data_IF_016095438234
#
_entry.id   IF_016095438234
#
_cell.length_a   1.000
_cell.length_b   1.000
_cell.length_c   1.000
_cell.angle_alpha   90.00
_cell.angle_beta   90.00
_cell.angle_gamma   90.00
#
_symmetry.space_group_name_H-M   'P 1'
#
loop_
_entity.id
_entity.type
_entity.pdbx_description
1 polymer ?
#
# COMPACT_ATOMS: atom_id res chain seq x y z
N UNK A 1 71.89 -57.44 -0.79
CA UNK A 1 69.72 -57.23 -0.52
C UNK A 1 69.84 -55.85 -0.08
N UNK A 2 68.83 -54.86 -1.31
CA UNK A 2 68.48 -53.61 -1.10
C UNK A 2 67.36 -53.55 -1.58
N UNK A 3 66.83 -53.27 0.12
CA UNK A 3 65.18 -53.01 0.46
C UNK A 3 64.94 -51.46 -0.03
N UNK A 4 64.02 -51.37 -0.76
CA UNK A 4 63.51 -49.69 -1.03
C UNK A 4 62.04 -49.58 -0.71
N UNK A 5 62.21 -48.32 0.02
CA UNK A 5 60.82 -48.03 0.70
C UNK A 5 60.26 -47.79 0.01
N UNK A 6 58.97 -47.75 -0.57
CA UNK A 6 58.12 -46.94 -0.79
C UNK A 6 57.73 -45.87 -0.03
N UNK A 7 57.69 -44.65 -0.14
CA UNK A 7 56.69 -43.79 0.45
C UNK A 7 55.50 -43.23 0.06
N UNK A 8 54.39 -43.75 0.44
CA UNK A 8 53.23 -43.07 -0.17
C UNK A 8 52.58 -42.05 0.35
N UNK A 9 53.01 -40.81 -0.10
CA UNK A 9 52.01 -39.57 -0.12
C UNK A 9 50.63 -39.30 -0.40
N UNK A 10 50.18 -39.51 0.62
CA UNK A 10 48.73 -39.35 0.47
C UNK A 10 48.14 -38.09 0.71
N UNK A 11 47.72 -37.24 -0.93
CA UNK A 11 47.41 -36.63 -1.16
C UNK A 11 45.77 -35.97 -0.40
N UNK A 12 45.84 -35.78 0.49
CA UNK A 12 44.11 -35.08 1.06
C UNK A 12 43.60 -33.84 0.57
N UNK A 13 42.83 -34.11 -0.57
CA UNK A 13 42.08 -33.36 -1.14
C UNK A 13 41.09 -32.48 0.04
N UNK A 14 40.78 -31.50 0.34
CA UNK A 14 40.19 -31.03 1.37
C UNK A 14 39.24 -30.39 0.13
N UNK A 15 37.55 -30.97 0.61
CA UNK A 15 36.66 -30.60 -0.43
C UNK A 15 35.82 -28.98 0.70
N UNK A 16 36.38 -28.14 0.53
CA UNK A 16 35.40 -27.21 1.04
C UNK A 16 33.93 -26.99 0.46
N UNK A 17 33.63 -28.02 1.17
CA UNK A 17 32.04 -27.13 0.78
C UNK A 17 31.25 -25.90 0.92
N UNK A 18 31.40 -25.60 -0.17
CA UNK A 18 30.64 -23.80 -0.39
C UNK A 18 29.38 -24.17 0.41
N UNK A 19 29.11 -23.57 1.61
CA UNK A 19 28.09 -23.39 2.53
C UNK A 19 27.21 -22.56 1.53
N UNK A 20 26.14 -23.08 1.23
CA UNK A 20 25.23 -22.08 0.05
C UNK A 20 24.59 -21.87 1.71
N UNK A 21 24.53 -19.85 1.40
CA UNK A 21 24.24 -18.96 2.61
C UNK A 21 22.01 -19.66 2.23
N UNK A 22 22.21 -19.38 3.39
CA UNK A 22 20.76 -19.93 3.80
C UNK A 22 19.55 -18.86 2.81
N UNK A 23 18.86 -19.76 2.41
CA UNK A 23 18.08 -19.33 0.93
C UNK A 23 17.66 -17.92 1.28
N UNK A 24 17.83 -17.20 0.49
CA UNK A 24 17.25 -16.31 0.08
C UNK A 24 16.38 -15.90 -0.62
N UNK A 25 15.16 -15.43 0.50
CA UNK A 25 14.02 -15.09 -0.55
C UNK A 25 14.09 -14.87 -1.82
N UNK A 26 12.91 -15.32 -3.03
CA UNK A 26 13.21 -14.54 -4.63
C UNK A 26 12.08 -14.60 -4.61
N UNK A 27 11.89 -12.90 -4.99
CA UNK A 27 10.82 -12.97 -5.80
C UNK A 27 10.64 -12.98 -7.03
N UNK A 28 9.64 -13.54 -7.17
CA UNK A 28 8.63 -13.60 -8.67
C UNK A 28 7.83 -13.15 -9.00
N UNK A 29 7.72 -12.62 -10.26
CA UNK A 29 6.48 -11.21 -10.39
C UNK A 29 6.33 -11.91 -12.06
N UNK A 30 4.95 -12.66 -12.12
CA UNK A 30 4.33 -12.88 -12.90
C UNK A 30 3.21 -12.42 -13.54
N UNK A 31 3.29 -11.74 -15.06
CA UNK A 31 2.50 -10.92 -15.77
C UNK A 31 1.61 -12.00 -16.46
N UNK A 32 0.14 -11.04 -15.97
CA UNK A 32 -0.86 -11.34 -16.63
C UNK A 32 -1.43 -10.03 -17.71
N UNK A 33 -2.79 -10.80 -18.39
CA UNK A 33 -3.52 -9.18 -19.53
C UNK A 33 -3.68 -8.41 -18.45
N UNK A 34 -4.04 -8.42 -17.68
CA UNK A 34 -5.03 -7.21 -16.56
C UNK A 34 -3.90 -6.80 -15.13
N UNK A 35 -3.15 -8.06 -14.68
CA UNK A 35 -2.53 -7.78 -13.73
C UNK A 35 -1.09 -8.47 -13.56
N UNK A 36 -0.22 -8.58 -12.28
CA UNK A 36 0.97 -8.19 -11.87
C UNK A 36 0.59 -8.99 -10.64
N UNK A 37 1.18 -10.34 -10.56
CA UNK A 37 1.17 -11.26 -9.48
C UNK A 37 2.79 -11.32 -8.98
N UNK A 38 2.96 -10.81 -7.42
CA UNK A 38 4.04 -10.98 -7.03
C UNK A 38 4.40 -12.00 -5.63
N UNK A 39 4.87 -13.00 -6.07
CA UNK A 39 5.21 -13.88 -5.07
C UNK A 39 6.88 -13.21 -4.43
N UNK A 40 6.52 -14.02 -3.37
CA UNK A 40 8.00 -13.95 -2.38
C UNK A 40 7.74 -16.09 -1.94
N UNK A 41 8.91 -16.21 -2.83
CA UNK A 41 9.01 -17.51 -2.76
C UNK A 41 7.76 -18.37 -3.42
N UNK A 42 6.71 -19.23 -2.99
CA UNK A 42 5.72 -19.61 -3.18
C UNK A 42 4.44 -19.41 -2.50
N UNK A 43 4.51 -18.06 -1.62
CA UNK A 43 3.60 -17.37 -1.34
C UNK A 43 3.38 -16.16 -1.81
N UNK A 44 1.76 -15.76 -2.25
CA UNK A 44 1.42 -14.59 -3.00
C UNK A 44 1.87 -13.41 -2.03
N UNK A 45 2.27 -12.34 -2.38
CA UNK A 45 2.30 -11.28 -1.42
C UNK A 45 1.47 -9.97 -1.89
N UNK A 46 1.04 -10.01 -3.17
CA UNK A 46 0.16 -9.32 -3.56
C UNK A 46 0.09 -9.10 -5.04
N UNK A 47 -1.06 -8.66 -5.88
CA UNK A 47 -1.29 -8.60 -6.76
C UNK A 47 -1.55 -7.31 -7.52
N UNK A 48 -0.86 -6.65 -8.42
CA UNK A 48 -0.76 -5.07 -9.18
C UNK A 48 -1.97 -5.73 -10.40
N UNK A 49 -3.51 -4.83 -9.89
CA UNK A 49 -4.53 -5.06 -10.64
C UNK A 49 -5.12 -3.85 -11.56
N UNK A 50 -4.91 -3.86 -12.87
CA UNK A 50 -4.96 -2.83 -13.49
C UNK A 50 -6.55 -2.99 -14.44
N UNK A 51 -7.25 -4.08 -14.24
CA UNK A 51 -8.61 -4.01 -14.97
C UNK A 51 -9.35 -3.46 -15.42
N UNK A 52 -9.66 -2.60 -16.67
CA UNK A 52 -10.88 -1.95 -16.68
C UNK A 52 -11.98 -1.73 -16.18
N UNK A 53 -12.37 -2.60 -15.26
CA UNK A 53 -13.75 -2.56 -14.22
C UNK A 53 -13.06 -1.60 -12.89
N UNK A 54 -11.83 -1.17 -13.04
CA UNK A 54 -11.14 -0.46 -11.57
C UNK A 54 -10.97 0.88 -12.24
N UNK A 55 -11.42 1.47 -11.46
CA UNK A 55 -11.68 3.21 -11.16
C UNK A 55 -9.89 3.60 -10.77
N UNK A 56 -8.89 2.97 -10.55
CA UNK A 56 -7.55 3.42 -9.82
C UNK A 56 -6.51 1.79 -10.13
N UNK A 57 -5.74 1.70 -10.62
CA UNK A 57 -4.96 0.38 -10.18
C UNK A 57 -4.60 0.36 -9.11
N UNK A 58 -4.48 -1.33 -8.24
CA UNK A 58 -4.55 -1.31 -6.65
C UNK A 58 -2.88 -2.42 -6.46
N UNK A 59 -3.05 -2.81 -5.06
CA UNK A 59 -2.23 -3.63 -4.80
C UNK A 59 -3.67 -4.96 -4.06
N UNK A 60 -3.91 -5.77 -4.68
CA UNK A 60 -5.03 -6.59 -3.74
C UNK A 60 -4.74 -7.86 -4.73
N UNK A 61 -4.97 -8.80 -3.03
CA UNK A 61 -5.12 -8.93 -2.31
C UNK A 61 -3.87 -8.46 -1.44
N UNK A 62 -3.84 -8.01 -0.28
CA UNK A 62 -1.87 -8.15 0.43
C UNK A 62 -2.25 -8.98 1.10
N UNK A 63 -1.08 -9.90 1.17
CA UNK A 63 -0.75 -10.90 2.53
C UNK A 63 0.44 -10.27 3.13
N UNK A 64 -0.20 -11.22 4.43
CA UNK A 64 1.55 -11.16 5.57
C UNK A 64 2.45 -12.20 5.17
N UNK A 65 3.14 -12.67 5.57
CA UNK A 65 4.41 -13.62 5.14
C UNK A 65 3.73 -15.01 5.36
N UNK A 66 3.06 -15.30 6.29
CA UNK A 66 2.48 -16.31 6.65
C UNK A 66 1.31 -16.45 5.33
N UNK A 67 0.75 -15.77 4.49
CA UNK A 67 -0.06 -15.83 3.16
C UNK A 67 -1.69 -15.35 4.19
N UNK A 68 -1.42 -14.65 4.93
CA UNK A 68 -2.83 -14.25 5.99
C UNK A 68 -3.19 -13.23 4.97
N UNK A 69 -4.47 -12.84 4.30
CA UNK A 69 -4.31 -11.67 3.75
C UNK A 69 -4.73 -10.36 4.84
N UNK A 70 -4.29 -9.29 4.64
CA UNK A 70 -4.29 -8.08 5.81
C UNK A 70 -5.36 -7.36 4.75
N UNK A 71 -5.81 -7.17 3.74
CA UNK A 71 -6.48 -6.14 3.04
C UNK A 71 -8.80 -7.04 3.08
N UNK A 72 -9.26 -5.74 3.27
CA UNK A 72 -10.45 -6.41 3.04
C UNK A 72 -11.15 -6.81 1.70
N UNK A 73 -11.85 -7.67 1.50
CA UNK A 73 -11.97 -8.71 0.26
C UNK A 73 -13.13 -7.87 -0.21
N UNK A 74 -14.21 -7.20 0.14
CA UNK A 74 -15.03 -6.37 -0.56
C UNK A 74 -14.41 -5.18 -1.16
N UNK A 75 -15.16 -4.70 -2.23
CA UNK A 75 -16.08 -5.32 -3.28
C UNK A 75 -15.41 -6.53 -4.48
N UNK A 76 -14.27 -6.34 -4.26
CA UNK A 76 -13.74 -7.21 -5.28
C UNK A 76 -13.58 -8.88 -5.10
N UNK A 77 -13.33 -8.93 -3.68
CA UNK A 77 -13.14 -10.66 -3.60
C UNK A 77 -14.22 -10.71 -2.24
N UNK A 78 -15.39 -10.50 -1.72
CA UNK A 78 -15.76 -10.26 -0.69
C UNK A 78 -15.94 -11.81 0.35
N UNK A 79 -15.56 -11.61 1.55
CA UNK A 79 -15.39 -12.66 2.61
C UNK A 79 -16.71 -12.90 3.07
N UNK A 80 -17.14 -12.95 4.16
CA UNK A 80 -18.05 -13.28 5.30
C UNK A 80 -17.72 -12.07 6.53
N UNK A 81 -18.68 -11.55 6.50
CA UNK A 81 -18.53 -10.27 7.95
C UNK A 81 -17.66 -9.22 7.84
N UNK A 82 -17.65 -8.97 6.49
CA UNK A 82 -17.19 -7.76 6.05
C UNK A 82 -17.53 -6.31 5.89
N UNK A 83 -17.16 -5.55 5.80
CA UNK A 83 -18.50 -4.17 6.05
C UNK A 83 -18.55 -3.76 4.76
N UNK A 84 -19.73 -3.28 4.58
CA UNK A 84 -20.22 -3.17 3.28
C UNK A 84 -20.05 -1.45 2.84
N UNK A 85 -19.26 -0.62 2.95
CA UNK A 85 -19.23 0.64 2.77
C UNK A 85 -18.14 1.11 2.08
N UNK A 86 -18.45 2.02 1.74
CA UNK A 86 -16.72 2.60 1.22
C UNK A 86 -16.55 1.69 -0.21
N UNK A 87 -16.82 1.53 -1.18
CA UNK A 87 -16.73 0.67 -2.30
C UNK A 87 -15.71 1.05 -3.21
N UNK A 88 -14.73 2.58 -2.92
CA UNK A 88 -13.83 3.14 -3.59
C UNK A 88 -12.27 2.58 -2.43
N UNK A 89 -12.68 1.92 -1.44
CA UNK A 89 -11.43 1.77 -0.57
C UNK A 89 -11.12 0.27 -0.91
N UNK A 90 -9.98 -0.42 -1.55
CA UNK A 90 -9.41 -1.48 -2.55
C UNK A 90 -8.15 -1.48 -2.45
N UNK A 91 -8.08 -2.68 -1.17
CA UNK A 91 -6.60 -3.13 -0.95
C UNK A 91 -5.58 -1.89 -1.02
N UNK A 92 -4.56 -2.03 -1.35
CA UNK A 92 -3.41 -0.86 -0.72
C UNK A 92 -3.48 -0.07 -2.54
N UNK A 93 -3.71 1.46 -2.49
CA UNK A 93 -3.91 2.32 -3.10
C UNK A 93 -3.28 3.43 -3.10
N UNK A 94 -3.02 4.60 -4.45
CA UNK A 94 -2.65 5.70 -4.45
C UNK A 94 -3.96 6.55 -5.30
N UNK A 95 -4.14 7.53 -4.88
CA UNK A 95 -5.12 8.84 -5.56
C UNK A 95 -5.35 9.64 -4.38
N UNK A 96 -6.15 11.04 -5.02
CA UNK A 96 -6.20 12.01 -4.40
C UNK A 96 -7.22 12.90 -5.31
N UNK A 97 -8.32 13.22 -3.57
CA UNK A 97 -9.45 13.48 -3.74
C UNK A 97 -10.04 15.24 -4.04
N UNK A 98 -8.79 15.63 -4.71
CA UNK A 98 -8.63 17.06 -5.40
C UNK A 98 -8.29 17.02 -6.60
N UNK A 99 -8.01 17.13 -7.53
CA UNK A 99 -7.47 17.45 -8.52
C UNK A 99 -7.92 18.30 -9.56
N UNK A 100 -7.80 19.78 -9.95
CA UNK A 100 -8.42 20.34 -10.93
C UNK A 100 -9.68 20.29 -10.56
N UNK A 101 -10.58 20.15 -8.89
CA UNK A 101 -12.15 19.84 -8.60
C UNK A 101 -12.52 18.51 -9.05
N UNK A 102 -11.47 17.67 -9.48
CA UNK A 102 -12.22 16.07 -10.11
C UNK A 102 -12.03 15.63 -8.93
N UNK A 103 -13.00 14.38 -8.01
CA UNK A 103 -12.55 13.55 -7.43
C UNK A 103 -11.97 12.22 -7.78
N UNK A 104 -10.89 11.73 -7.63
CA UNK A 104 -10.36 10.36 -8.04
C UNK A 104 -10.12 9.43 -6.72
N UNK A 105 -10.98 10.00 -5.58
CA UNK A 105 -10.76 9.17 -4.23
C UNK A 105 -12.09 8.53 -4.24
N UNK A 106 -13.09 8.97 -4.50
CA UNK A 106 -14.41 8.21 -4.14
C UNK A 106 -14.82 7.81 -5.54
N UNK A 107 -14.48 7.63 -6.52
CA UNK A 107 -15.07 7.26 -7.90
C UNK A 107 -14.78 5.75 -7.06
N UNK A 108 -15.86 4.71 -7.55
CA UNK A 108 -16.36 3.75 -7.68
C UNK A 108 -17.01 3.20 -8.45
N UNK A 109 -17.67 1.58 -9.04
CA UNK A 109 -18.53 1.25 -9.68
C UNK A 109 -19.92 1.74 -9.04
N UNK A 110 -20.29 1.84 -7.95
CA UNK A 110 -21.52 2.42 -7.17
C UNK A 110 -21.75 3.67 -7.21
N UNK A 111 -20.72 3.98 -8.02
CA UNK A 111 -21.44 5.76 -7.98
C UNK A 111 -22.50 5.62 -9.55
N UNK A 112 -23.60 6.90 -9.25
CA UNK A 112 -24.29 6.75 -10.29
C UNK A 112 -24.13 7.26 -11.39
N UNK A 113 -24.05 7.19 -12.57
CA UNK A 113 -23.88 7.25 -13.66
C UNK A 113 -24.17 8.87 -14.47
N UNK A 114 -25.25 9.03 -13.88
CA UNK A 114 -25.35 10.69 -13.55
C UNK A 114 -24.35 11.65 -12.79
N UNK A 115 -23.58 11.25 -12.05
CA UNK A 115 -23.08 11.59 -10.90
C UNK A 115 -21.46 11.67 -11.72
N UNK A 116 -21.27 10.90 -12.36
CA UNK A 116 -19.82 10.28 -12.98
C UNK A 116 -18.71 11.48 -13.39
N UNK A 117 -19.63 12.39 -13.81
CA UNK A 117 -19.02 13.65 -14.31
C UNK A 117 -17.89 14.68 -13.82
N UNK A 118 -18.25 14.01 -11.84
CA UNK A 118 -17.41 14.83 -11.03
C UNK A 118 -16.57 14.11 -10.76
N UNK A 119 -15.79 12.72 -11.09
CA UNK A 119 -14.81 12.13 -10.80
C UNK A 119 -13.49 11.34 -11.55
N UNK A 120 -12.61 11.46 -11.53
CA UNK A 120 -11.33 11.29 -12.15
C UNK A 120 -11.34 9.63 -11.74
N UNK A 121 -10.64 9.26 -13.08
CA UNK A 121 -10.28 7.39 -13.17
C UNK A 121 -8.56 7.66 -13.45
N UNK A 122 -8.04 6.93 -12.99
CA UNK A 122 -6.47 6.60 -12.66
C UNK A 122 -6.29 5.04 -13.73
N UNK A 123 -5.72 4.86 -15.17
CA UNK A 123 -6.09 4.48 -16.11
C UNK A 123 -4.19 3.50 -16.18
N UNK A 124 -4.09 2.62 -16.14
CA UNK A 124 -3.12 2.06 -16.68
C UNK A 124 -2.45 2.02 -17.98
N UNK A 125 -0.94 2.04 -18.39
CA UNK A 125 -0.88 2.71 -19.34
C UNK A 125 0.11 1.38 -20.04
N UNK A 126 1.15 1.57 -19.35
CA UNK A 126 2.06 0.69 -19.56
C UNK A 126 3.10 0.14 -18.75
N UNK A 127 3.39 -1.05 -18.29
CA UNK A 127 4.73 -2.16 -17.01
C UNK A 127 5.82 -1.11 -18.35
N UNK A 128 6.93 -0.58 -17.86
CA UNK A 128 8.05 0.01 -18.28
C UNK A 128 9.34 -1.03 -17.28
N UNK A 129 9.06 -1.29 -16.07
CA UNK A 129 10.24 -2.67 -15.98
C UNK A 129 9.43 -3.78 -14.55
N UNK A 130 9.87 -4.96 -14.83
CA UNK A 130 9.51 -6.10 -14.49
C UNK A 130 10.35 -6.79 -14.48
N UNK A 131 11.31 -6.40 -12.89
CA UNK A 131 12.37 -7.41 -12.52
C UNK A 131 12.24 -8.03 -11.32
N UNK A 132 12.77 -9.48 -11.47
CA UNK A 132 13.14 -10.41 -10.30
C UNK A 132 14.57 -10.37 -9.64
N UNK A 133 14.98 -9.88 -8.95
CA UNK A 133 16.44 -9.62 -8.58
C UNK A 133 16.46 -10.07 -7.01
N UNK A 134 17.00 -11.46 -6.91
CA UNK A 134 17.16 -12.00 -5.62
C UNK A 134 15.68 -11.93 -4.69
N UNK A 135 16.75 -10.95 -3.36
CA UNK A 135 15.54 -10.77 -2.82
C UNK A 135 14.85 -9.50 -2.89
N UNK A 136 14.95 -8.72 -3.79
CA UNK A 136 14.11 -7.72 -4.56
C UNK A 136 13.02 -8.12 -5.70
N UNK A 137 11.89 -7.49 -6.01
CA UNK A 137 11.44 -7.70 -7.10
C UNK A 137 11.20 -5.97 -7.27
N UNK A 138 10.64 -5.50 -8.51
CA UNK A 138 10.48 -4.20 -9.17
C UNK A 138 9.78 -4.50 -10.32
N UNK A 139 8.44 -3.62 -9.55
CA UNK A 139 7.07 -3.12 -11.03
C UNK A 139 7.51 -1.64 -10.96
N UNK A 140 7.42 -1.05 -12.09
CA UNK A 140 7.51 0.47 -12.94
C UNK A 140 6.74 0.23 -13.73
N UNK A 141 5.47 1.47 -13.31
CA UNK A 141 4.13 1.40 -14.47
C UNK A 141 3.81 3.06 -14.83
N UNK A 142 3.59 3.22 -16.05
CA UNK A 142 2.70 4.39 -16.24
C UNK A 142 1.38 4.23 -16.28
N UNK A 143 0.79 5.21 -15.51
CA UNK A 143 -0.74 5.44 -15.12
C UNK A 143 -1.25 7.00 -15.83
N UNK A 144 -2.63 6.99 -16.23
CA UNK A 144 -2.77 8.54 -16.74
C UNK A 144 -4.09 9.08 -15.89
N UNK A 145 -3.80 10.05 -15.43
CA UNK A 145 -5.07 10.49 -14.23
C UNK A 145 -6.24 11.45 -15.37
N UNK A 146 -7.20 10.73 -15.57
CA UNK A 146 -8.05 11.48 -16.70
C UNK A 146 -9.54 11.82 -15.93
N UNK A 147 -9.59 13.10 -16.33
CA UNK A 147 -10.93 13.52 -15.73
C UNK A 147 -11.67 13.37 -16.77
N UNK A 148 -13.26 13.06 -16.54
CA UNK A 148 -14.27 13.35 -17.05
C UNK A 148 -14.14 14.17 -18.00
N UNK A 149 -14.78 14.39 -19.27
CA UNK A 149 -15.21 15.25 -20.38
C UNK A 149 -16.31 14.87 -20.88
N UNK A 150 -17.09 16.13 -20.76
CA UNK A 150 -18.84 15.79 -21.64
C UNK A 150 -18.59 15.14 -23.17
N UNK A 151 -17.55 15.37 -23.69
CA UNK A 151 -17.34 15.23 -25.10
C UNK A 151 -16.19 13.96 -25.28
N UNK A 152 -15.01 14.83 -24.48
CA UNK A 152 -13.83 13.52 -24.41
C UNK A 152 -12.89 13.20 -23.40
N UNK A 153 -12.27 12.52 -22.46
CA UNK A 153 -11.61 12.59 -21.34
C UNK A 153 -10.61 13.12 -21.51
N UNK A 154 -10.10 13.95 -20.24
CA UNK A 154 -8.49 15.31 -20.69
C UNK A 154 -7.98 14.16 -19.33
N UNK A 155 -6.71 14.29 -19.84
CA UNK A 155 -5.79 13.63 -19.26
C UNK A 155 -5.19 15.06 -18.58
N UNK A 156 -4.98 14.97 -17.26
CA UNK A 156 -4.59 15.91 -16.20
C UNK A 156 -2.72 15.29 -16.30
N UNK A 157 -2.81 14.74 -15.75
CA UNK A 157 -1.28 13.89 -14.91
C UNK A 157 -0.82 12.69 -15.59
N UNK A 158 0.26 12.59 -15.74
CA UNK A 158 0.77 11.11 -16.16
C UNK A 158 1.33 10.94 -14.75
N UNK A 159 1.38 9.83 -14.23
CA UNK A 159 2.11 8.74 -13.10
C UNK A 159 3.06 7.90 -13.56
N UNK A 160 4.36 7.81 -12.93
CA UNK A 160 5.39 7.25 -12.68
C UNK A 160 5.34 6.46 -11.77
N UNK A 161 4.60 4.95 -11.48
CA UNK A 161 4.79 4.39 -9.78
C UNK A 161 5.83 3.18 -10.08
N UNK A 162 6.76 3.89 -8.98
CA UNK A 162 7.58 2.21 -9.08
C UNK A 162 7.36 1.77 -7.82
N UNK A 163 6.87 0.44 -8.03
CA UNK A 163 7.11 -0.63 -6.34
C UNK A 163 8.28 -0.90 -6.76
N UNK A 164 8.92 -1.35 -5.25
CA UNK A 164 10.14 -2.04 -4.60
C UNK A 164 9.86 -3.19 -3.71
N UNK A 165 9.86 -4.64 -4.05
CA UNK A 165 9.45 -5.36 -3.03
C UNK A 165 10.42 -5.89 -2.41
N UNK A 166 10.27 -6.02 -1.48
CA UNK A 166 11.71 -6.49 -0.36
C UNK A 166 11.47 -7.22 0.63
N UNK A 167 12.24 -8.24 1.62
CA UNK A 167 12.15 -8.45 2.53
C UNK A 167 13.10 -7.88 3.42
N UNK A 168 13.19 -7.69 4.74
CA UNK A 168 13.73 -7.94 5.99
C UNK A 168 13.86 -8.58 7.08
N UNK A 169 14.54 -9.32 7.25
CA UNK A 169 14.31 -10.13 8.69
C UNK A 169 12.78 -10.56 9.17
N UNK A 170 12.24 -11.10 7.61
CA UNK A 170 10.95 -11.73 7.43
C UNK A 170 9.69 -10.96 7.20
N UNK A 171 10.30 -9.79 7.02
CA UNK A 171 9.13 -8.34 7.20
C UNK A 171 8.95 -8.16 5.77
N UNK A 172 7.46 -8.03 5.46
CA UNK A 172 7.56 -7.73 4.40
C UNK A 172 7.46 -6.11 3.86
N UNK A 173 7.91 -6.02 2.46
CA UNK A 173 7.87 -4.45 2.56
C UNK A 173 7.39 -3.95 1.43
N UNK A 174 6.65 -3.07 0.87
CA UNK A 174 6.61 -2.51 -1.02
C UNK A 174 6.99 -0.90 -0.34
N UNK A 175 7.80 -0.20 -1.07
CA UNK A 175 8.43 0.91 -1.44
C UNK A 175 7.37 1.34 -2.31
N UNK A 176 6.90 2.67 -2.54
CA UNK A 176 6.64 3.32 -3.60
C UNK A 176 6.88 4.49 -3.61
N UNK A 177 7.24 4.56 -5.02
CA UNK A 177 7.60 6.18 -5.48
C UNK A 177 6.85 6.16 -6.38
N UNK A 178 6.65 7.78 -6.56
CA UNK A 178 5.31 8.11 -7.19
C UNK A 178 5.74 9.48 -7.58
N UNK A 179 5.81 9.51 -9.40
CA UNK A 179 6.59 11.06 -9.77
C UNK A 179 4.52 11.25 -10.72
N UNK A 180 4.43 12.51 -10.44
CA UNK A 180 3.19 13.05 -10.85
C UNK A 180 3.68 13.98 -11.60
N UNK A 181 3.33 13.99 -12.95
CA UNK A 181 3.89 14.82 -14.07
C UNK A 181 2.78 15.63 -14.68
N UNK A 182 2.83 16.84 -14.58
CA UNK A 182 1.16 17.73 -15.57
C UNK A 182 1.27 17.93 -16.63
N UNK A 183 0.65 17.31 -17.07
CA UNK A 183 0.41 17.59 -18.88
C UNK A 183 -0.80 18.56 -19.32
N UNK A 184 -1.67 18.39 -18.70
CA UNK A 184 -2.41 19.58 -18.96
C UNK A 184 -1.74 21.64 -18.66
N UNK A 185 -2.34 22.38 -18.73
CA UNK A 185 -1.38 23.40 -19.00
C UNK A 185 -1.47 23.71 -17.85
N UNK A 186 -2.13 23.86 -16.72
CA UNK A 186 -2.39 23.41 -15.33
C UNK A 186 -2.96 22.94 -14.45
N UNK A 187 -2.86 22.50 -13.51
CA UNK A 187 -2.96 21.13 -12.54
C UNK A 187 -2.68 21.81 -10.87
N UNK A 188 -4.89 21.85 -10.76
CA UNK A 188 -4.07 22.31 -8.98
C UNK A 188 -4.73 21.05 -7.75
N UNK A 189 -4.06 20.77 -7.36
CA UNK A 189 -4.10 20.03 -6.27
C UNK A 189 -4.45 20.58 -4.71
N UNK A 190 -5.95 20.68 -4.69
CA UNK A 190 -6.43 21.53 -3.35
C UNK A 190 -6.28 20.46 -1.79
N UNK A 191 -6.21 21.18 -0.84
CA UNK A 191 -6.47 20.74 0.30
C UNK A 191 -7.43 19.84 0.89
N UNK A 192 -7.24 18.59 0.96
CA UNK A 192 -8.34 17.35 0.75
C UNK A 192 -7.42 16.62 1.80
N UNK A 193 -9.04 15.57 2.72
CA UNK A 193 -8.29 14.64 3.72
C UNK A 193 -8.30 13.23 2.91
N UNK A 194 -9.19 13.23 1.92
CA UNK A 194 -9.19 12.06 0.98
C UNK A 194 -7.89 11.80 0.21
N UNK A 195 -6.66 10.93 0.29
CA UNK A 195 -5.24 11.00 -0.23
C UNK A 195 -4.04 10.72 1.11
N UNK A 196 -3.34 9.81 0.75
CA UNK A 196 -2.51 9.66 -0.79
C UNK A 196 -2.26 8.37 -0.99
N UNK A 197 -1.52 7.62 -0.24
CA UNK A 197 -1.15 5.59 -0.20
C UNK A 197 -2.21 5.59 1.04
N UNK A 198 -2.55 5.22 0.60
CA UNK A 198 -3.90 4.14 1.38
C UNK A 198 -4.22 2.29 1.40
N UNK A 199 -4.54 1.58 2.91
CA UNK A 199 -4.72 0.63 2.47
C UNK A 199 -5.96 0.26 3.24
N UNK A 200 -6.82 -0.18 2.61
CA UNK A 200 -8.40 -0.72 3.25
C UNK A 200 -8.16 -2.00 3.90
N UNK A 201 -7.93 -2.09 5.63
CA UNK A 201 -7.46 -3.33 6.10
C UNK A 201 -8.92 -4.80 6.16
N UNK A 202 -8.56 -5.91 6.14
CA UNK A 202 -9.47 -6.70 7.07
C UNK A 202 -9.90 -6.22 8.09
N UNK A 203 -11.44 -6.62 8.33
CA UNK A 203 -12.10 -6.29 9.84
C UNK A 203 -11.23 -6.71 10.51
N UNK A 204 -10.87 -7.88 10.86
CA UNK A 204 -9.56 -7.95 11.91
C UNK A 204 -9.51 -7.10 13.07
N UNK A 205 -8.73 -6.15 11.79
CA UNK A 205 -7.74 -4.55 12.39
C UNK A 205 -8.66 -3.15 12.03
N UNK A 206 -10.28 -3.50 12.25
CA UNK A 206 -11.05 -2.00 12.60
C UNK A 206 -10.83 -2.52 14.20
N UNK A 207 -11.26 -0.71 14.47
CA UNK A 207 -10.97 -0.64 15.96
C UNK A 207 -13.21 -1.25 16.15
N UNK A 208 -12.78 -1.39 16.88
CA UNK A 208 -14.28 -1.41 18.02
C UNK A 208 -15.00 -0.49 18.02
N UNK A 209 -16.54 -0.74 17.57
CA UNK A 209 -17.70 0.81 17.10
C UNK A 209 -18.72 0.38 18.60
N UNK A 210 -19.12 1.21 18.51
CA UNK A 210 -20.99 0.91 19.39
C UNK A 210 -21.64 1.35 17.83
N UNK A 211 -21.25 1.52 16.99
CA UNK A 211 -22.16 2.52 15.90
C UNK A 211 -22.37 1.05 15.24
N UNK A 212 -23.51 0.51 14.55
CA UNK A 212 -24.07 -0.25 13.56
C UNK A 212 -23.55 -0.31 12.48
N UNK A 213 -22.83 -1.57 11.57
CA UNK A 213 -22.48 -1.63 10.51
C UNK A 213 -22.98 -2.52 9.53
N UNK A 214 -23.17 -3.04 8.28
CA UNK A 214 -23.96 -3.63 7.34
C UNK A 214 -22.46 -4.28 6.77
N UNK A 215 -22.40 -5.57 7.15
CA UNK A 215 -21.92 -6.59 6.89
C UNK A 215 -22.10 -7.56 6.14
N UNK A 216 -21.16 -8.35 5.37
CA UNK A 216 -21.41 -9.63 4.14
C UNK A 216 -22.00 -10.85 4.99
N UNK A 217 -22.53 -11.18 4.33
CA UNK A 217 -23.45 -12.69 4.81
C UNK A 217 -22.05 -13.77 4.59
N UNK A 218 -22.54 -14.94 4.77
CA UNK A 218 -21.00 -16.41 4.77
C UNK A 218 -21.24 -16.58 3.38
N UNK A 219 -21.88 -15.69 2.46
CA UNK A 219 -21.61 -16.34 1.06
C UNK A 219 -20.46 -14.44 0.24
N UNK A 220 -20.03 -13.51 1.68
CA UNK A 220 -20.28 -12.18 1.12
C UNK A 220 -20.70 -11.43 0.74
N UNK A 221 -22.43 -11.23 0.65
CA UNK A 221 -22.73 -10.63 0.07
C UNK A 221 -23.79 -9.63 1.13
N UNK A 222 -23.94 -8.20 0.58
CA UNK A 222 -24.67 -7.90 1.77
C UNK A 222 -25.72 -8.21 2.57
N UNK A 223 -25.39 -8.12 4.04
CA UNK A 223 -26.67 -9.16 4.93
C UNK A 223 -28.00 -7.93 5.22
N UNK A 224 -28.09 -6.48 4.54
CA UNK A 224 -29.19 -5.74 4.21
C UNK A 224 -29.59 -5.16 5.81
N UNK A 225 -29.18 -5.33 6.94
CA UNK A 225 -29.02 -5.11 8.51
C UNK A 225 -28.18 -5.09 8.68
N UNK A 226 -28.49 -3.45 9.39
CA UNK A 226 -26.79 -2.93 9.96
C UNK A 226 -27.10 -3.04 11.68
N UNK A 227 -26.22 -3.71 12.49
CA UNK A 227 -26.02 -4.42 13.95
C UNK A 227 -24.88 -3.94 14.52
N UNK A 228 -24.52 -3.84 15.41
CA UNK A 228 -23.01 -3.77 16.39
C UNK A 228 -22.88 -5.12 16.62
N UNK A 229 -21.48 -5.06 15.69
CA UNK A 229 -20.76 -6.39 15.84
C UNK A 229 -19.41 -5.98 15.51
N UNK A 230 -18.42 -6.89 16.95
CA UNK A 230 -17.18 -6.21 16.86
C UNK A 230 -16.34 -7.55 17.45
N UNK A 231 -16.99 -8.69 17.36
CA UNK A 231 -16.65 -10.41 16.86
C UNK A 231 -14.95 -10.27 16.25
N UNK A 232 -13.81 -10.81 17.32
CA UNK A 232 -12.75 -11.00 16.13
C UNK A 232 -12.27 -9.27 15.24
N UNK A 233 -12.93 -8.25 15.99
CA UNK A 233 -11.95 -6.82 16.06
C UNK A 233 -11.48 -6.29 16.94
N UNK A 234 -10.09 -5.86 16.35
CA UNK A 234 -9.21 -5.75 17.65
C UNK A 234 -8.25 -4.79 17.00
N UNK A 235 -8.29 -3.94 15.93
CA UNK A 235 -7.00 -3.17 15.76
C UNK A 235 -6.72 -1.53 16.17
N UNK A 236 -5.33 -1.44 16.59
CA UNK A 236 -5.27 -0.33 17.04
C UNK A 236 -3.98 0.25 16.86
N UNK A 237 -4.07 1.62 15.95
CA UNK A 237 -3.14 2.22 15.72
C UNK A 237 -2.35 3.00 16.72
N UNK A 238 -1.13 3.08 16.31
CA UNK A 238 0.13 3.77 17.11
C UNK A 238 1.16 4.38 16.55
N UNK A 239 1.56 5.76 16.49
CA UNK A 239 2.31 6.74 15.58
C UNK A 239 3.23 6.93 16.01
N UNK A 240 5.02 7.41 15.65
CA UNK A 240 5.77 7.65 15.63
C UNK A 240 6.28 9.15 16.64
N UNK A 241 4.91 9.70 16.99
CA UNK A 241 4.84 10.51 17.91
C UNK A 241 3.94 10.50 18.99
N UNK A 242 3.25 8.46 19.70
CA UNK A 242 3.06 8.36 20.63
C UNK A 242 1.39 8.68 20.65
N UNK A 243 0.78 9.29 19.88
CA UNK A 243 -0.83 9.30 19.24
C UNK A 243 -1.45 7.79 18.69
N UNK A 244 -2.20 7.33 19.61
CA UNK A 244 -2.68 6.22 20.10
C UNK A 244 -4.66 5.80 19.63
N UNK A 245 -4.59 4.84 18.84
CA UNK A 245 -6.19 4.71 18.52
C UNK A 245 -6.91 5.94 17.42
N UNK A 246 -7.43 5.95 18.07
CA UNK A 246 -8.24 7.29 16.97
C UNK A 246 -7.94 8.70 16.95
N UNK A 247 -7.20 8.92 18.26
CA UNK A 247 -5.98 10.26 18.11
C UNK A 247 -5.30 10.28 17.55
N UNK A 248 -4.67 9.07 15.93
CA UNK A 248 -3.59 9.13 15.41
C UNK A 248 -4.47 9.96 14.35
N UNK A 249 -5.86 10.44 14.19
CA UNK A 249 -6.48 11.03 13.08
C UNK A 249 -6.27 12.18 12.63
N UNK A 250 -5.51 12.46 11.65
CA UNK A 250 -5.53 14.11 11.31
C UNK A 250 -3.98 14.55 12.02
N UNK A 251 -3.42 13.85 12.69
CA UNK A 251 -2.17 14.28 13.52
C UNK A 251 -1.02 13.84 12.19
N UNK A 252 0.63 14.74 12.76
CA UNK A 252 1.16 14.27 11.87
C UNK A 252 2.10 13.54 12.82
N UNK A 253 2.74 12.42 11.88
CA UNK A 253 3.92 11.51 12.31
C UNK A 253 4.70 10.83 11.12
N UNK A 254 5.95 10.84 11.26
CA UNK A 254 6.46 10.09 10.62
C UNK A 254 6.28 8.77 9.80
N UNK A 255 5.77 8.01 10.78
CA UNK A 255 5.26 6.42 10.58
C UNK A 255 3.65 6.38 11.55
N UNK A 256 3.26 5.47 10.77
CA UNK A 256 1.84 5.23 12.00
C UNK A 256 1.43 3.18 11.35
N UNK A 257 1.60 2.79 12.45
CA UNK A 257 1.64 1.12 12.96
C UNK A 257 -0.44 0.70 13.26
N UNK A 258 -0.65 -0.10 12.65
CA UNK A 258 -1.78 -0.67 13.21
C UNK A 258 -1.89 -1.78 13.35
N UNK A 259 -1.60 -2.40 14.31
CA UNK A 259 -1.70 -3.77 15.24
C UNK A 259 -2.45 -4.38 15.23
N UNK A 260 -2.85 -5.80 15.11
CA UNK A 260 -4.18 -6.42 15.52
C UNK A 260 -3.99 -8.34 15.28
N UNK A 261 -4.96 -8.97 16.05
CA UNK A 261 -4.85 -10.10 15.64
C UNK A 261 -6.04 -11.23 15.13
N UNK A 262 -5.83 -11.88 13.64
CA UNK A 262 -6.92 -12.43 13.50
C UNK A 262 -6.68 -13.54 13.76
N UNK A 263 -7.46 -14.50 14.12
CA UNK A 263 -7.74 -15.88 14.74
C UNK A 263 -6.38 -15.85 15.68
N UNK A 264 -5.61 -17.05 15.75
CA UNK A 264 -4.60 -16.85 16.97
C UNK A 264 -3.07 -16.09 16.49
N UNK A 265 -3.24 -15.05 15.45
CA UNK A 265 -2.27 -14.82 14.76
C UNK A 265 -1.92 -12.93 15.20
N UNK A 266 -1.11 -12.53 15.47
CA UNK A 266 -1.04 -11.14 15.65
C UNK A 266 -0.20 -10.42 14.37
N UNK A 267 -0.47 -9.39 14.13
CA UNK A 267 0.27 -8.49 12.39
C UNK A 267 0.64 -7.25 13.11
N UNK A 268 1.08 -6.82 11.96
CA UNK A 268 1.11 -5.25 12.30
C UNK A 268 1.53 -4.72 10.98
N UNK A 269 0.73 -3.57 10.64
CA UNK A 269 0.82 -3.20 8.84
C UNK A 269 1.29 -1.44 9.85
N UNK A 270 2.65 -1.20 8.34
CA UNK A 270 2.65 0.34 9.18
C UNK A 270 3.09 0.70 7.91
N UNK A 271 2.70 2.35 7.48
CA UNK A 271 3.09 3.35 6.31
C UNK A 271 3.88 3.96 6.92
N UNK A 272 4.72 4.66 5.88
CA UNK A 272 5.92 5.37 6.72
C UNK A 272 5.64 6.62 5.20
N UNK A 273 6.33 8.44 5.52
CA UNK A 273 6.43 8.81 5.29
C UNK A 273 7.81 9.13 5.13
N UNK A 274 8.34 9.98 3.99
CA UNK A 274 9.51 9.81 3.48
C UNK A 274 9.99 11.75 4.30
N UNK A 275 11.02 11.88 4.75
CA UNK A 275 11.36 13.38 4.59
C UNK A 275 11.72 14.21 3.55
N UNK A 276 11.58 14.08 2.72
CA UNK A 276 11.94 14.61 1.27
C UNK A 276 10.37 14.84 0.96
N UNK A 277 9.16 14.16 1.29
CA UNK A 277 7.78 14.29 0.54
C UNK A 277 7.54 16.20 1.13
N UNK A 278 6.86 16.67 0.25
CA UNK A 278 6.06 18.14 0.80
C UNK A 278 5.68 17.69 1.81
N UNK A 279 5.48 18.67 2.42
CA UNK A 279 4.63 18.94 4.26
C UNK A 279 4.84 17.43 5.00
N UNK A 280 6.01 17.14 4.54
CA UNK A 280 6.71 16.40 5.82
C UNK A 280 6.89 16.95 7.17
N UNK A 281 6.53 16.08 8.05
CA UNK A 281 5.74 14.78 8.15
C UNK A 281 3.96 15.11 8.11
N UNK A 282 3.67 13.92 7.20
CA UNK A 282 2.29 14.05 6.44
C UNK A 282 1.34 13.84 7.67
N UNK A 283 -0.21 14.63 7.75
CA UNK A 283 -1.00 14.14 8.00
C UNK A 283 -1.80 12.97 7.93
N UNK A 284 -2.18 11.90 8.74
CA UNK A 284 -2.77 10.57 8.38
C UNK A 284 -4.47 10.81 8.66
N UNK A 285 -4.86 9.66 7.71
CA UNK A 285 -6.48 9.35 7.81
C UNK A 285 -6.57 8.14 7.84
N UNK A 286 -6.01 8.14 9.39
CA UNK A 286 -6.94 6.55 10.08
C UNK A 286 -7.59 6.42 10.82
N UNK A 287 -8.53 5.71 10.18
CA UNK A 287 -10.08 5.52 10.95
C UNK A 287 -10.49 4.17 10.98
N UNK A 288 -11.10 3.95 12.25
CA UNK A 288 -11.92 2.82 13.16
C UNK A 288 -12.09 2.11 12.02
N UNK A 289 -12.99 2.48 11.11
CA UNK A 289 -13.68 1.35 9.72
C UNK A 289 -12.54 0.94 9.24
N UNK A 290 -11.17 0.80 9.66
CA UNK A 290 -10.00 0.22 8.19
C UNK A 290 -9.49 0.91 7.59
N UNK A 291 -9.69 2.59 7.68
CA UNK A 291 -8.79 2.78 6.54
C UNK A 291 -8.20 3.30 7.15
N UNK A 292 -6.56 3.29 6.33
CA UNK A 292 -5.36 3.85 7.00
C UNK A 292 -4.78 4.30 5.51
N UNK A 293 -4.10 5.66 5.56
CA UNK A 293 -3.14 6.35 4.61
C UNK A 293 -2.58 7.68 5.40
N UNK A 294 -1.69 7.55 4.38
CA UNK A 294 -0.74 8.31 4.68
C UNK A 294 -0.72 9.89 3.80
N UNK A 295 -1.26 11.22 4.16
CA UNK A 295 -1.52 12.52 3.71
C UNK A 295 -0.84 13.51 3.32
N UNK A 296 0.05 13.81 2.69
CA UNK A 296 1.23 14.95 2.16
C UNK A 296 0.18 16.30 1.37
N UNK A 297 -0.97 15.90 1.17
CA UNK A 297 -1.59 17.18 0.81
C UNK A 297 -2.85 17.92 1.53
N UNK A 298 -2.66 17.21 2.89
CA UNK A 298 -3.95 17.58 3.56
C UNK A 298 -3.64 18.26 4.46
N UNK A 299 -3.60 19.46 5.16
CA UNK A 299 -3.46 20.22 6.12
C UNK A 299 -4.89 20.74 7.35
N UNK A 300 -5.46 22.00 6.46
CA UNK A 300 -5.91 22.78 7.17
C UNK A 300 -8.03 21.97 7.38
N UNK A 301 -8.00 20.98 6.13
CA UNK A 301 -8.86 20.23 6.68
C UNK A 301 -8.76 18.56 7.95
N UNK A 302 -7.66 18.76 8.37
CA UNK A 302 -7.15 18.02 9.42
C UNK A 302 -7.36 18.97 10.49
N UNK A 303 -6.69 20.09 10.41
CA UNK A 303 -6.68 20.89 11.59
C UNK A 303 -6.60 22.49 11.15
N UNK A 304 -7.92 22.60 11.63
CA UNK A 304 -8.75 24.60 10.88
C UNK A 304 -7.58 25.29 11.18
N UNK A 305 -6.44 25.27 12.73
CA UNK A 305 -5.99 26.41 12.90
C UNK A 305 -4.46 26.42 11.58
N UNK A 306 -4.23 25.92 10.69
CA UNK A 306 -3.12 25.75 9.79
C UNK A 306 -4.35 26.63 8.36
N UNK A 307 -3.44 26.92 7.49
CA UNK A 307 -3.71 27.43 6.39
C UNK A 307 -3.99 26.82 5.33
N UNK A 308 -4.95 26.60 4.68
CA UNK A 308 -5.39 25.61 3.38
C UNK A 308 -4.42 25.29 2.49
N UNK A 309 -3.73 24.17 1.99
CA UNK A 309 -2.66 23.92 1.50
C UNK A 309 -3.20 23.83 -0.29
N UNK A 310 -2.39 24.24 -0.92
CA UNK A 310 -2.75 24.02 -2.31
C UNK A 310 -1.40 23.80 -3.27
N UNK A 311 -1.29 22.92 -4.27
CA UNK A 311 -0.67 23.15 -5.08
C UNK A 311 -0.45 23.27 -6.43
N UNK A 312 -0.05 23.97 -6.97
CA UNK A 312 -0.27 24.44 -8.63
C UNK A 312 0.80 23.78 -9.23
N UNK A 313 0.76 23.11 -10.46
CA UNK A 313 1.82 22.00 -11.01
C UNK A 313 1.10 23.05 -12.40
N UNK A 314 2.48 23.47 -13.37
CA UNK A 314 2.42 24.24 -14.92
C UNK A 314 2.82 22.62 -15.48
N UNK A 315 2.09 22.92 -16.69
CA UNK A 315 2.62 21.55 -17.67
C UNK A 315 4.45 21.17 -17.68
N UNK A 316 4.47 19.95 -17.70
CA UNK A 316 5.88 19.61 -17.24
C UNK A 316 6.64 19.52 -15.87
N UNK A 317 5.49 20.09 -14.90
CA UNK A 317 6.38 20.45 -13.49
C UNK A 317 5.58 19.19 -13.48
N UNK A 318 6.47 18.09 -11.75
CA UNK A 318 6.22 16.81 -11.29
C UNK A 318 6.49 17.64 -9.52
N UNK A 319 5.17 16.71 -9.04
CA UNK A 319 5.31 16.05 -7.74
C UNK A 319 5.97 14.48 -7.79
N UNK A 320 7.06 14.74 -7.05
CA UNK A 320 7.91 13.12 -6.47
C UNK A 320 7.10 12.96 -5.02
N UNK A 321 7.03 11.57 -4.96
CA UNK A 321 6.77 11.05 -3.19
C UNK A 321 7.21 9.71 -3.52
N UNK A 322 7.53 9.52 -2.24
CA UNK A 322 8.10 8.23 -1.58
C UNK A 322 7.45 7.95 0.03
N UNK A 323 6.87 6.35 -0.41
CA UNK A 323 5.98 6.03 0.85
C UNK A 323 6.30 4.83 0.96
N UNK A 324 6.36 4.11 2.20
CA UNK A 324 6.94 2.89 2.54
C UNK A 324 5.25 1.65 3.44
N UNK A 325 4.77 1.28 2.78
CA UNK A 325 4.19 -0.26 3.61
C UNK A 325 5.40 -1.46 3.91
N UNK A 326 4.37 -1.54 5.21
CA UNK A 326 5.30 -2.83 5.80
C UNK A 326 4.03 -3.60 6.53
N UNK A 327 4.46 -5.04 6.35
CA UNK A 327 3.37 -6.17 6.73
C UNK A 327 3.95 -6.98 7.32
N UNK A 328 4.06 -7.49 8.48
CA UNK A 328 4.78 -8.36 9.07
C UNK A 328 3.94 -9.27 10.27
N UNK A 329 4.08 -10.51 10.29
CA UNK A 329 3.53 -11.70 11.53
C UNK A 329 4.25 -10.65 13.15
N UNK A 330 3.42 -11.29 13.52
CA UNK A 330 3.70 -10.61 15.09
C UNK A 330 3.29 -8.89 15.58
N UNK A 331 3.66 -8.47 16.82
CA UNK A 331 3.70 -7.16 17.19
C UNK A 331 5.26 -6.37 16.92
N UNK A 332 5.16 -5.75 15.80
CA UNK A 332 6.34 -4.83 15.65
C UNK A 332 6.27 -3.45 16.63
N UNK A 333 7.82 -3.51 17.79
CA UNK A 333 8.13 -2.74 18.83
C UNK A 333 8.32 -1.66 17.89
N UNK A 334 8.17 -0.35 18.91
CA UNK A 334 8.45 0.88 18.18
C UNK A 334 10.00 1.09 17.64
N UNK A 335 10.94 0.49 18.29
CA UNK A 335 12.28 0.45 17.88
C UNK A 335 12.41 -0.21 16.93
N UNK A 336 11.86 -1.75 16.22
CA UNK A 336 12.01 -2.26 15.16
C UNK A 336 11.60 -1.38 13.95
N UNK A 337 10.63 -0.75 14.65
CA UNK A 337 9.65 0.12 13.24
C UNK A 337 10.61 1.26 13.32
N UNK A 338 11.49 2.17 14.16
CA UNK A 338 12.65 3.09 13.73
C UNK A 338 13.68 2.48 13.02
N UNK A 339 14.35 1.31 13.07
CA UNK A 339 15.21 0.84 12.70
C UNK A 339 14.71 0.51 11.12
N UNK A 340 13.13 0.31 10.60
CA UNK A 340 13.15 -0.14 8.89
C UNK A 340 12.58 1.15 8.57
N UNK A 341 12.45 2.68 9.19
CA UNK A 341 12.28 4.02 8.89
C UNK A 341 14.03 4.37 8.45
N UNK A 342 14.69 4.16 9.50
CA UNK A 342 15.99 4.81 8.91
C UNK A 342 16.66 4.01 7.63
N UNK A 343 15.95 2.50 7.57
CA UNK A 343 16.65 1.84 6.08
C UNK A 343 16.02 2.68 5.03
N UNK A 344 14.46 2.89 5.44
CA UNK A 344 13.64 3.37 4.20
C UNK A 344 14.61 4.90 3.36
N UNK A 345 14.61 5.70 4.70
CA UNK A 345 15.24 7.00 4.63
C UNK A 345 16.37 6.99 3.94
N UNK A 346 17.29 5.87 3.72
CA UNK A 346 18.93 5.73 3.27
C UNK A 346 18.63 5.09 2.44
N UNK A 347 17.43 4.43 1.60
CA UNK A 347 17.27 3.81 0.11
C UNK A 347 17.99 5.14 -0.63
N UNK A 348 18.20 4.81 -1.93
CA UNK A 348 18.91 5.62 -2.55
C UNK A 348 18.18 4.94 -4.54
N UNK A 349 16.72 5.70 -4.17
CA UNK A 349 16.44 5.37 -5.61
C UNK A 349 16.47 6.39 -6.61
#
# INVERSE_FOLDING_TARGET
MKRCLLIFIGLCVAFVGLAQSPDSIRFKLQRYMDRVEVYADSILFTTYRHENTLEKPVLFPVNAPDGTPVTRGFPLDPGPRERVDHPHHVGLWFNFGDVNGFDFWNNSSAVARERKGAYGRIVHRSIEALESQGSKGILRVKLDWMAPDNEQAQLLLEETATYVFSILDGIWIVDRLTILTAVSPEVSLKDNKEGLLAIRVDRAFEHPTQNPVTLTDAKGRPSGEAHVDNRGVNGWYTSSEGHEGMDAWGKNARWVRLAGAREDSEYSLVLMDHPKNINFPSCWHARGYGLFSVNNLGRSVFNKKLDSFQLDLQKGDSLKLRHRFVVANGQLSAGKIEALYTDFISEQY
#
